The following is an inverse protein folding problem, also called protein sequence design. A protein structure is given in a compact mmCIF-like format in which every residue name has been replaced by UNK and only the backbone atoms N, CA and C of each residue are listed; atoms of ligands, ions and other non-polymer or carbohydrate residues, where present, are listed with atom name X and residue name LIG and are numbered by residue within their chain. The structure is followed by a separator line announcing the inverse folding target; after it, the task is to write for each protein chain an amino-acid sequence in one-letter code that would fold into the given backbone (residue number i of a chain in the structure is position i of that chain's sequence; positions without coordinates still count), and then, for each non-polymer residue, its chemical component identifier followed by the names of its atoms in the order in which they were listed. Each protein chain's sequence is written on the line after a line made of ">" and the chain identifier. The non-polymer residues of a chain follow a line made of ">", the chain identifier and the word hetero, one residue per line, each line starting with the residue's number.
data_IF_581166575291
#
_entry.id   IF_581166575291
#
_cell.length_a   1.000
_cell.length_b   1.000
_cell.length_c   1.000
_cell.angle_alpha   90.00
_cell.angle_beta   90.00
_cell.angle_gamma   90.00
#
_symmetry.space_group_name_H-M   'P 1'
#
loop_
_entity.id
_entity.type
_entity.pdbx_description
1 polymer ?
#
# COMPACT_ATOMS: atom_id res chain seq x y z
N UNK A 1 3.57 -13.50 44.90
CA UNK A 1 2.81 -12.29 44.57
C UNK A 1 3.74 -11.73 44.31
N UNK A 2 3.87 -11.89 42.64
CA UNK A 2 4.98 -10.53 42.03
C UNK A 2 4.39 -9.34 41.78
N UNK A 3 4.61 -8.30 42.35
CA UNK A 3 3.88 -7.04 42.00
C UNK A 3 4.59 -6.82 40.54
N UNK A 4 3.00 -6.15 39.77
CA UNK A 4 4.02 -5.56 38.61
C UNK A 4 3.68 -3.95 38.32
N UNK A 5 5.00 -3.68 38.68
CA UNK A 5 5.78 -2.35 38.80
C UNK A 5 4.91 -1.55 37.32
N UNK A 6 3.92 -0.99 37.31
CA UNK A 6 3.07 0.11 36.14
C UNK A 6 4.14 0.84 35.55
N UNK A 7 5.34 0.83 35.03
CA UNK A 7 5.69 1.96 34.71
C UNK A 7 4.47 3.06 34.65
N UNK A 8 4.71 4.25 34.94
CA UNK A 8 4.24 5.64 34.86
C UNK A 8 5.06 5.96 33.04
N UNK A 9 4.11 6.03 32.35
CA UNK A 9 4.61 7.04 30.79
C UNK A 9 4.18 8.29 30.99
N UNK A 10 5.16 9.20 31.81
CA UNK A 10 5.44 10.71 31.47
C UNK A 10 4.66 11.19 30.18
N UNK A 11 4.14 12.38 30.11
CA UNK A 11 3.96 12.73 28.19
C UNK A 11 4.98 13.48 27.96
N UNK A 12 5.11 13.42 26.81
CA UNK A 12 6.07 13.69 25.63
C UNK A 12 6.75 15.46 26.22
N UNK A 13 7.66 15.64 26.05
CA UNK A 13 8.02 17.22 25.68
C UNK A 13 7.87 17.47 24.43
N UNK A 14 7.59 18.84 24.71
CA UNK A 14 7.00 19.39 23.24
C UNK A 14 7.75 19.78 22.36
N UNK A 15 9.18 19.07 22.37
CA UNK A 15 9.95 18.94 21.62
C UNK A 15 10.54 17.24 20.90
N UNK A 16 9.76 16.78 21.90
CA UNK A 16 9.50 15.25 21.35
C UNK A 16 8.14 14.77 20.63
N UNK A 17 7.49 15.70 20.87
CA UNK A 17 6.47 15.87 20.15
C UNK A 17 6.29 16.15 18.78
N UNK A 18 7.12 17.73 18.73
CA UNK A 18 7.09 18.02 17.34
C UNK A 18 8.34 16.73 15.81
N UNK A 19 8.92 16.03 17.05
CA UNK A 19 9.60 15.28 15.95
C UNK A 19 8.70 14.43 15.88
N UNK A 20 7.92 13.52 16.53
CA UNK A 20 7.18 12.38 16.44
C UNK A 20 6.27 13.16 14.90
N UNK A 21 5.28 13.96 15.24
CA UNK A 21 4.69 14.85 14.03
C UNK A 21 5.83 14.63 12.82
N UNK A 22 6.51 15.01 13.02
CA UNK A 22 7.34 15.30 11.50
C UNK A 22 7.81 14.08 11.06
N UNK A 23 8.11 13.05 11.63
CA UNK A 23 8.54 11.82 11.01
C UNK A 23 7.14 11.33 10.88
N UNK A 24 5.74 10.86 11.73
CA UNK A 24 4.76 9.99 10.95
C UNK A 24 4.38 10.87 10.02
N UNK A 25 4.53 12.30 9.80
CA UNK A 25 3.94 12.96 8.58
C UNK A 25 4.76 12.56 7.51
N UNK A 26 6.06 12.45 7.61
CA UNK A 26 6.97 12.14 6.50
C UNK A 26 6.63 11.09 6.18
N UNK A 27 6.19 10.09 6.64
CA UNK A 27 5.70 8.82 6.08
C UNK A 27 4.76 8.51 5.42
N UNK A 28 3.25 8.93 6.24
CA UNK A 28 2.16 9.43 5.58
C UNK A 28 2.29 9.81 4.03
N UNK A 29 3.03 11.09 3.89
CA UNK A 29 3.79 11.62 2.66
C UNK A 29 3.80 10.65 1.29
N UNK A 30 4.85 9.43 1.42
CA UNK A 30 5.42 8.68 0.91
C UNK A 30 4.85 7.01 1.15
N UNK A 31 3.91 6.39 2.16
CA UNK A 31 3.09 5.64 2.34
C UNK A 31 2.39 5.51 2.35
N UNK A 32 1.41 4.96 2.04
CA UNK A 32 0.00 4.27 2.39
C UNK A 32 -0.57 3.32 2.29
N UNK A 33 -1.99 2.59 3.33
CA UNK A 33 -2.02 1.25 3.18
C UNK A 33 -2.95 1.06 2.64
N UNK A 34 -3.62 -0.51 2.41
CA UNK A 34 -4.33 -0.97 1.45
C UNK A 34 -5.43 -0.32 1.26
N UNK A 35 -6.12 0.16 2.50
CA UNK A 35 -7.51 0.68 2.65
C UNK A 35 -7.49 2.02 2.03
N UNK A 36 -6.68 3.13 2.40
CA UNK A 36 -6.83 4.56 2.08
C UNK A 36 -6.51 4.30 0.06
N UNK A 37 -6.40 3.29 -0.51
CA UNK A 37 -6.13 3.09 -1.83
C UNK A 37 -7.59 2.72 -1.80
N UNK A 38 -8.11 1.83 -1.58
CA UNK A 38 -9.69 1.68 -1.63
C UNK A 38 -10.36 2.85 -1.56
N UNK A 39 -9.97 3.56 -1.12
CA UNK A 39 -11.28 4.65 -0.03
C UNK A 39 -11.22 5.55 -1.43
N UNK A 40 -10.17 5.56 -1.69
CA UNK A 40 -9.55 6.89 -2.93
C UNK A 40 -10.04 6.18 -4.11
N UNK A 41 -9.89 5.30 -4.60
CA UNK A 41 -10.42 4.41 -5.71
C UNK A 41 -12.49 4.51 -6.00
N UNK A 42 -12.82 4.30 -4.79
CA UNK A 42 -13.95 4.53 -4.65
C UNK A 42 -14.57 5.88 -4.61
N UNK A 43 -13.89 6.46 -4.13
CA UNK A 43 -14.31 8.31 -4.45
C UNK A 43 -14.19 8.42 -5.67
N UNK A 44 -13.82 7.90 -6.52
CA UNK A 44 -13.19 8.59 -7.77
C UNK A 44 -11.79 9.06 -7.90
N UNK A 45 -10.73 9.03 -7.17
CA UNK A 45 -9.65 9.86 -7.19
C UNK A 45 -8.94 8.94 -7.87
N UNK A 46 -8.30 10.05 -9.21
CA UNK A 46 -7.33 10.09 -9.81
C UNK A 46 -6.11 9.94 -9.48
N UNK A 47 -5.58 8.25 -9.58
CA UNK A 47 -4.38 7.63 -9.41
C UNK A 47 -3.44 6.32 -10.07
N UNK A 48 -2.67 6.45 -10.31
CA UNK A 48 -2.21 5.06 -11.20
C UNK A 48 -1.85 4.08 -9.68
N UNK A 49 -2.17 2.36 -9.96
CA UNK A 49 -2.14 1.68 -8.86
C UNK A 49 -1.47 0.91 -9.93
N UNK A 50 -0.20 0.61 -9.37
CA UNK A 50 0.94 -0.40 -9.95
C UNK A 50 1.60 -1.81 -9.42
N UNK A 51 0.98 -2.61 -10.03
CA UNK A 51 1.86 -4.06 -9.43
C UNK A 51 3.13 -4.34 -10.23
N UNK A 52 4.17 -4.13 -9.38
CA UNK A 52 5.77 -4.15 -9.66
C UNK A 52 5.98 -5.60 -9.78
N UNK A 53 5.14 -6.49 -9.75
CA UNK A 53 6.23 -7.86 -9.45
C UNK A 53 6.00 -8.44 -11.18
N UNK A 54 6.30 -9.40 -11.40
CA UNK A 54 6.72 -10.38 -12.26
C UNK A 54 5.18 -10.99 -12.97
N UNK A 55 5.24 -11.08 -14.10
CA UNK A 55 4.17 -11.56 -15.11
C UNK A 55 3.35 -12.42 -14.32
N UNK A 56 4.09 -13.81 -13.96
CA UNK A 56 3.13 -14.82 -13.37
C UNK A 56 2.83 -14.60 -12.06
N UNK A 57 3.12 -13.34 -11.41
CA UNK A 57 2.48 -13.04 -10.00
C UNK A 57 1.14 -12.20 -10.60
N UNK A 58 1.93 -11.43 -11.28
CA UNK A 58 0.03 -10.49 -12.40
C UNK A 58 -0.56 -11.52 -12.35
N UNK A 59 -0.35 -12.59 -13.66
CA UNK A 59 -1.29 -13.58 -13.81
C UNK A 59 -2.23 -14.63 -13.16
N UNK A 60 -1.07 -14.88 -11.58
CA UNK A 60 -1.70 -15.50 -10.63
C UNK A 60 -2.98 -14.27 -10.14
N UNK A 61 -2.66 -13.41 -9.84
CA UNK A 61 -3.56 -12.45 -9.16
C UNK A 61 -2.91 -11.30 -8.81
N UNK A 62 -3.65 -10.00 -9.22
CA UNK A 62 -3.43 -8.56 -8.48
C UNK A 62 -4.26 -7.50 -8.28
N UNK A 63 -4.10 -6.54 -7.68
CA UNK A 63 -5.43 -6.06 -7.27
C UNK A 63 -6.24 -5.47 -8.85
N UNK A 64 -7.60 -4.91 -8.59
CA UNK A 64 -8.51 -4.92 -9.52
C UNK A 64 -8.69 -3.31 -10.01
N UNK A 65 -8.35 -3.08 -10.80
CA UNK A 65 -7.92 -1.63 -11.44
C UNK A 65 -6.34 -1.56 -11.44
N UNK A 66 -5.18 -2.59 -11.03
CA UNK A 66 -3.77 -1.77 -11.27
C UNK A 66 -3.42 -1.77 -12.67
N UNK A 67 -2.41 -1.37 -13.10
CA UNK A 67 -1.52 -1.12 -13.84
C UNK A 67 -0.10 -2.05 -13.74
N UNK A 68 0.43 -3.29 -15.24
CA UNK A 68 1.26 -4.26 -14.67
C UNK A 68 2.32 -3.40 -15.05
N UNK A 69 3.21 -2.80 -14.16
CA UNK A 69 4.69 -2.70 -14.58
C UNK A 69 5.85 -3.05 -13.70
N UNK A 70 6.17 -4.14 -14.58
CA UNK A 70 7.40 -4.82 -13.62
C UNK A 70 8.52 -4.05 -12.91
N UNK A 71 8.95 -4.11 -12.16
CA UNK A 71 9.96 -2.80 -11.14
C UNK A 71 11.18 -2.98 -12.30
N UNK A 72 11.77 -3.68 -13.27
CA UNK A 72 12.73 -3.52 -14.11
C UNK A 72 12.54 -2.50 -15.18
N UNK A 73 11.22 -2.24 -15.51
CA UNK A 73 10.20 -1.99 -16.92
C UNK A 73 10.00 -0.37 -15.99
N UNK A 74 10.04 -0.33 -15.31
CA UNK A 74 9.08 1.81 -14.83
C UNK A 74 10.03 2.63 -15.45
N UNK A 75 11.77 2.28 -15.22
CA UNK A 75 12.58 3.87 -16.20
C UNK A 75 11.86 4.28 -17.29
N UNK A 76 11.47 2.72 -18.47
CA UNK A 76 11.00 2.71 -19.44
C UNK A 76 9.94 3.27 -19.60
N UNK A 77 9.00 2.24 -19.20
CA UNK A 77 7.13 2.33 -19.21
C UNK A 77 6.59 3.24 -18.68
N UNK A 78 6.81 3.56 -17.59
CA UNK A 78 6.16 4.39 -16.88
C UNK A 78 5.88 6.05 -17.95
N UNK A 79 6.48 6.49 -18.51
CA UNK A 79 6.85 7.84 -18.68
C UNK A 79 5.64 7.55 -20.00
N UNK A 80 5.50 6.30 -20.74
CA UNK A 80 4.75 6.53 -21.88
C UNK A 80 3.17 5.48 -21.78
N UNK A 81 2.73 4.99 -20.21
CA UNK A 81 1.93 4.36 -19.96
C UNK A 81 1.25 4.97 -18.61
N UNK A 82 1.92 5.87 -18.12
CA UNK A 82 0.65 6.93 -16.94
C UNK A 82 1.81 8.38 -17.50
N UNK A 83 0.34 9.25 -17.36
CA UNK A 83 0.81 10.94 -17.47
C UNK A 83 1.41 11.51 -16.29
N UNK A 84 2.24 12.18 -16.36
CA UNK A 84 3.41 12.78 -15.08
C UNK A 84 2.35 12.81 -13.98
N UNK A 85 1.31 13.76 -14.57
CA UNK A 85 0.54 14.54 -12.98
C UNK A 85 -0.37 13.80 -12.47
N UNK A 86 0.17 12.20 -12.92
CA UNK A 86 -0.96 11.21 -12.19
C UNK A 86 -0.09 10.80 -10.79
N UNK A 87 -0.79 11.13 -9.57
CA UNK A 87 -0.17 10.04 -8.48
C UNK A 87 -0.27 8.16 -8.27
N UNK A 88 1.22 8.31 -8.35
CA UNK A 88 1.05 6.88 -8.31
C UNK A 88 1.24 5.91 -6.75
N UNK A 89 0.65 5.05 -6.97
CA UNK A 89 0.80 3.75 -5.59
C UNK A 89 1.26 2.66 -7.00
N UNK A 90 2.49 2.29 -5.69
CA UNK A 90 2.96 1.04 -5.83
C UNK A 90 3.13 0.00 -5.59
N UNK A 91 2.59 -1.58 -5.49
CA UNK A 91 3.13 -2.45 -4.82
C UNK A 91 3.83 -3.69 -5.05
N UNK A 92 4.18 -4.60 -3.96
CA UNK A 92 5.04 -6.04 -4.83
C UNK A 92 4.27 -6.63 -3.53
N UNK A 93 4.76 -8.17 -3.43
CA UNK A 93 4.04 -9.40 -2.59
C UNK A 93 3.60 -8.79 -1.18
N UNK A 94 4.79 -8.17 -0.48
CA UNK A 94 4.25 -8.11 0.33
C UNK A 94 5.57 -7.05 1.60
N UNK A 95 5.28 -7.22 2.83
CA UNK A 95 6.50 -6.55 3.38
C UNK A 95 7.75 -6.66 4.02
N UNK A 96 7.90 -8.33 3.02
CA UNK A 96 9.15 -8.59 3.12
C UNK A 96 9.70 -8.40 1.41
N UNK A 97 8.84 -7.71 0.46
CA UNK A 97 9.11 -7.46 -0.48
C UNK A 97 10.35 -5.83 -0.67
N UNK A 98 11.14 -5.73 -0.76
CA UNK A 98 11.61 -4.76 -1.48
C UNK A 98 11.63 -4.10 -2.81
N UNK A 99 10.79 -4.89 -3.74
CA UNK A 99 10.58 -4.85 -4.75
C UNK A 99 9.68 -3.45 -5.57
N UNK A 100 8.68 -2.85 -4.18
CA UNK A 100 8.08 -1.70 -4.02
C UNK A 100 8.76 -0.66 -4.11
N UNK A 101 9.74 -1.00 -2.95
CA UNK A 101 10.16 0.50 -2.99
C UNK A 101 11.40 1.25 -3.58
N UNK A 102 11.83 0.09 -4.27
CA UNK A 102 13.05 0.08 -5.89
C UNK A 102 12.01 0.66 -6.50
N UNK A 103 11.09 0.28 -7.26
CA UNK A 103 9.69 1.03 -7.86
C UNK A 103 9.89 2.45 -7.65
N UNK A 104 9.34 3.04 -6.55
CA UNK A 104 8.24 3.82 -5.68
C UNK A 104 10.14 4.72 -6.14
N UNK A 105 11.10 4.41 -5.78
CA UNK A 105 12.40 5.36 -6.02
C UNK A 105 12.63 5.53 -7.69
N UNK A 106 12.24 4.54 -8.83
CA UNK A 106 12.44 4.95 -10.14
C UNK A 106 11.17 6.06 -10.67
N UNK A 107 10.11 5.44 -10.01
CA UNK A 107 9.18 6.91 -10.00
C UNK A 107 9.25 8.02 -9.32
N UNK A 108 9.81 8.12 -8.70
CA UNK A 108 10.05 9.45 -8.20
C UNK A 108 11.42 10.15 -8.79
N UNK A 109 12.47 9.22 -9.23
CA UNK A 109 13.35 9.86 -10.17
C UNK A 109 13.12 10.59 -11.43
N UNK A 110 11.87 9.56 -12.11
CA UNK A 110 11.29 10.69 -13.19
C UNK A 110 10.38 11.61 -12.85
N UNK A 111 10.13 11.68 -11.46
CA UNK A 111 9.79 13.08 -11.40
C UNK A 111 7.99 12.93 -10.98
N UNK A 112 7.70 11.33 -10.60
CA UNK A 112 5.77 11.29 -9.76
C UNK A 112 5.93 11.51 -8.73
N UNK A 113 4.79 11.95 -8.42
CA UNK A 113 4.29 11.99 -7.16
C UNK A 113 3.98 10.61 -6.54
N UNK A 114 4.69 9.52 -5.90
CA UNK A 114 4.16 8.00 -5.56
C UNK A 114 4.63 8.04 -4.32
N UNK A 115 3.68 6.99 -3.82
CA UNK A 115 3.63 6.32 -2.86
C UNK A 115 4.02 4.79 -2.76
N UNK A 116 4.45 4.34 -1.47
CA UNK A 116 4.00 3.13 -1.40
C UNK A 116 3.24 2.05 -0.38
N UNK A 117 2.41 1.62 -1.05
CA UNK A 117 0.96 0.21 -0.76
C UNK A 117 1.99 -0.24 0.49
N UNK A 118 1.90 -0.07 1.56
CA UNK A 118 2.38 -0.88 2.71
C UNK A 118 1.83 -2.33 2.68
N UNK A 119 1.85 -3.33 3.69
CA UNK A 119 1.42 -4.97 3.26
C UNK A 119 1.13 -5.62 1.66
N UNK A 120 1.53 -4.56 0.89
CA UNK A 120 1.66 -4.88 -0.83
C UNK A 120 0.43 -5.67 -0.68
N UNK A 121 0.59 -6.64 -2.04
CA UNK A 121 -0.37 -7.58 -2.56
C UNK A 121 -0.82 -8.68 -1.39
N UNK A 122 -0.27 -9.15 -0.46
CA UNK A 122 -0.51 -10.11 0.58
C UNK A 122 -1.57 -9.18 1.14
N UNK A 123 -1.55 -8.27 2.35
CA UNK A 123 -2.71 -7.52 2.83
C UNK A 123 -3.72 -7.41 2.09
N UNK A 124 -3.61 -6.59 0.72
CA UNK A 124 -4.98 -6.35 0.05
C UNK A 124 -6.05 -7.22 -0.12
N UNK A 125 -4.93 -9.05 -0.40
CA UNK A 125 -6.10 -10.35 -1.20
C UNK A 125 -6.08 -10.56 0.66
N UNK A 126 -5.85 -10.42 2.01
CA UNK A 126 -6.02 -11.29 3.02
C UNK A 126 -7.35 -10.24 3.70
N UNK A 127 -7.20 -8.93 3.38
CA UNK A 127 -8.52 -7.65 3.64
C UNK A 127 -9.56 -8.14 2.90
N UNK A 128 -9.16 -8.76 1.95
CA UNK A 128 -10.56 -9.23 1.06
C UNK A 128 -11.31 -7.99 -0.17
N UNK A 129 -10.46 -7.39 -0.31
CA UNK A 129 -10.44 -6.74 -1.67
C UNK A 129 -10.83 -7.18 -3.02
N UNK A 130 -11.13 -6.55 -3.74
CA UNK A 130 -10.91 -6.90 -5.02
C UNK A 130 -9.29 -7.70 -5.85
N UNK A 131 -9.95 -8.64 -6.33
CA UNK A 131 -8.39 -9.36 -6.72
C UNK A 131 -9.15 -10.08 -8.24
N UNK A 132 -8.40 -9.52 -8.91
CA UNK A 132 -8.29 -10.34 -10.79
C UNK A 132 -6.92 -10.96 -11.00
N UNK A 133 -7.35 -12.19 -11.58
CA UNK A 133 -6.55 -13.21 -12.18
C UNK A 133 -6.70 -13.10 -13.83
N UNK A 134 -5.59 -13.93 -14.53
CA UNK A 134 -5.74 -14.51 -15.85
C UNK A 134 -7.69 -15.17 -15.60
N UNK A 135 -7.57 -15.82 -14.91
CA UNK A 135 -9.21 -17.00 -14.81
C UNK A 135 -10.17 -15.48 -14.48
N UNK A 136 -10.19 -14.16 -14.03
CA UNK A 136 -10.97 -13.31 -13.92
C UNK A 136 -10.82 -12.77 -12.62
N UNK A 137 -12.40 -12.44 -11.80
CA UNK A 137 -12.12 -12.39 -10.39
C UNK A 137 -12.24 -13.10 -9.65
N UNK A 138 -11.16 -12.80 -8.48
CA UNK A 138 -11.41 -13.94 -7.22
C UNK A 138 -11.67 -13.03 -6.07
N UNK A 139 -12.84 -14.13 -5.67
CA UNK A 139 -13.51 -13.99 -4.36
C UNK A 139 -13.09 -14.28 -3.20
N UNK A 140 -12.27 -13.70 -2.23
CA UNK A 140 -11.95 -14.12 -0.89
C UNK A 140 -12.44 -12.92 0.13
N UNK A 141 -13.41 -13.94 1.23
CA UNK A 141 -13.37 -13.27 2.75
C UNK A 141 -11.89 -12.45 3.12
N UNK A 142 -12.50 -11.57 3.90
CA UNK A 142 -11.56 -11.32 4.85
C UNK A 142 -10.47 -12.28 5.69
N UNK A 143 -9.56 -12.50 6.16
CA UNK A 143 -8.38 -12.60 6.97
C UNK A 143 -8.77 -12.46 7.88
N UNK A 144 -9.51 -13.32 9.41
CA UNK A 144 -9.60 -13.09 10.65
C UNK A 144 -8.53 -12.33 11.23
N UNK A 145 -7.38 -12.65 10.79
CA UNK A 145 -5.89 -12.00 11.40
C UNK A 145 -5.54 -10.51 10.93
N UNK A 146 -6.40 -10.21 9.69
CA UNK A 146 -5.64 -8.97 9.15
C UNK A 146 -7.20 -8.22 9.27
N UNK A 147 -8.62 -8.56 9.35
CA UNK A 147 -9.07 -7.51 9.39
C UNK A 147 -10.76 -8.36 10.53
N UNK A 148 -11.58 -7.38 10.33
CA UNK A 148 -12.85 -7.97 11.21
C UNK A 148 -13.65 -8.43 10.17
N UNK A 149 -14.02 -10.24 10.46
CA UNK A 149 -14.71 -10.70 9.36
C UNK A 149 -16.34 -10.45 9.75
N UNK A 150 -17.07 -9.58 10.53
CA UNK A 150 -18.28 -9.30 11.23
C UNK A 150 -18.88 -8.04 10.13
N UNK A 151 -19.88 -8.05 9.44
CA UNK A 151 -20.34 -6.91 8.13
C UNK A 151 -20.35 -5.62 8.95
N UNK A 152 -20.28 -5.37 10.22
CA UNK A 152 -20.40 -4.38 11.16
C UNK A 152 -19.30 -3.12 11.92
N UNK A 153 -18.38 -3.76 11.86
CA UNK A 153 -17.33 -3.45 12.79
C UNK A 153 -15.80 -3.13 11.56
N UNK A 154 -16.28 -2.58 11.11
CA UNK A 154 -14.67 -1.31 10.20
C UNK A 154 -13.88 -1.01 11.38
N UNK A 155 -14.74 -0.07 12.10
CA UNK A 155 -14.25 0.83 13.05
C UNK A 155 -13.53 2.25 12.40
N UNK A 156 -13.23 2.28 11.10
CA UNK A 156 -13.39 3.04 9.47
C UNK A 156 -14.74 3.42 9.86
#
# INVERSE_FOLDING_TARGET
>A
MTDTQTASVSPLTADAREAAIAHFAAKLRFETDASDVVEALAAGERLALVDTRNEASWNQGHAAGAIHIPRREVADRAPREIPLDTPVVVYCWSPGCNGADKAALEFAKLGYEVKLMIGGFEYWAREGYDVISDAGPVIRGVDALVGPVAPEDCGC
#
